data_IF_776231799830
#
_entry.id   IF_776231799830
#
_cell.length_a   1.000
_cell.length_b   1.000
_cell.length_c   1.000
_cell.angle_alpha   90.00
_cell.angle_beta   90.00
_cell.angle_gamma   90.00
#
_symmetry.space_group_name_H-M   'P 1'
#
loop_
_entity.id
_entity.type
_entity.pdbx_description
1 polymer ?
#
# COMPACT_ATOMS: atom_id res chain seq x y z
N UNK A 1 16.46 6.74 -1.31
CA UNK A 1 15.97 6.17 0.30
C UNK A 1 14.88 5.22 -0.16
N UNK A 2 14.93 4.01 0.76
CA UNK A 2 14.11 3.40 0.62
C UNK A 2 13.28 3.33 2.24
N UNK A 3 11.72 3.52 2.00
CA UNK A 3 10.81 3.58 3.43
C UNK A 3 10.05 2.17 2.99
N UNK A 4 10.21 1.45 4.25
CA UNK A 4 9.29 -0.20 4.21
C UNK A 4 8.26 0.51 5.12
N UNK A 5 7.26 -0.43 4.96
CA UNK A 5 6.45 -0.39 5.88
C UNK A 5 5.64 -1.92 5.76
N UNK A 6 5.46 -2.74 6.78
CA UNK A 6 4.86 -3.95 7.16
C UNK A 6 3.50 -3.78 7.09
N UNK A 7 2.77 -4.40 6.15
CA UNK A 7 1.27 -4.09 6.37
C UNK A 7 0.45 -5.32 7.50
N UNK A 8 1.49 -6.31 7.79
CA UNK A 8 0.72 -6.95 8.99
C UNK A 8 0.27 -6.16 10.40
N UNK A 9 1.18 -4.80 10.49
CA UNK A 9 1.19 -3.48 10.96
C UNK A 9 0.13 -2.84 11.71
N UNK A 10 -0.87 -3.04 10.35
CA UNK A 10 -1.64 -2.08 9.61
C UNK A 10 -3.21 -2.39 9.44
N UNK A 11 -3.48 -3.16 10.74
CA UNK A 11 -4.43 -4.46 10.88
C UNK A 11 -5.71 -3.93 11.39
N UNK A 12 -5.82 -2.88 11.96
CA UNK A 12 -6.99 -2.18 13.02
C UNK A 12 -7.12 -0.90 12.35
N UNK A 13 -8.61 -0.20 12.46
CA UNK A 13 -9.14 0.67 11.84
C UNK A 13 -8.50 1.77 12.17
N UNK A 14 -7.70 2.23 13.62
CA UNK A 14 -6.48 2.86 13.60
C UNK A 14 -5.66 3.47 12.84
N UNK A 15 -5.41 2.21 12.34
CA UNK A 15 -4.37 2.10 10.86
C UNK A 15 -3.81 3.08 10.17
N UNK A 16 -5.05 4.02 9.72
CA UNK A 16 -4.99 4.89 8.79
C UNK A 16 -4.52 6.71 9.49
N UNK A 17 -5.32 6.38 9.91
CA UNK A 17 -4.57 7.56 11.24
C UNK A 17 -3.14 7.41 11.27
N UNK A 18 -2.40 6.16 11.85
CA UNK A 18 -0.97 6.18 12.03
C UNK A 18 -0.34 6.32 10.59
N UNK A 19 -0.83 6.18 9.58
CA UNK A 19 0.09 6.05 8.31
C UNK A 19 -0.25 7.43 7.94
N UNK A 20 -1.08 8.21 7.97
CA UNK A 20 -1.51 9.26 6.88
C UNK A 20 -1.77 10.64 8.18
N UNK A 21 -1.48 10.39 9.23
CA UNK A 21 -1.94 11.56 10.45
C UNK A 21 -3.18 11.90 11.41
N UNK A 22 -3.08 11.31 12.16
CA UNK A 22 -4.66 11.90 13.04
C UNK A 22 -5.25 13.30 12.97
N UNK A 23 -6.59 13.55 12.90
CA UNK A 23 -6.96 15.09 12.79
C UNK A 23 -6.96 15.77 14.28
N UNK A 24 -7.35 17.34 14.46
CA UNK A 24 -7.00 17.59 15.90
C UNK A 24 -7.91 17.11 16.81
N UNK A 25 -9.08 16.57 16.54
CA UNK A 25 -9.49 15.81 17.40
C UNK A 25 -9.28 14.60 18.21
N UNK A 26 -8.35 14.09 17.61
CA UNK A 26 -7.61 12.59 18.02
C UNK A 26 -6.63 12.42 18.83
N UNK A 27 -6.31 11.31 19.46
CA UNK A 27 -5.44 11.54 20.43
C UNK A 27 -4.36 11.02 19.51
N UNK A 28 -2.82 11.67 19.17
CA UNK A 28 -1.66 11.47 18.52
C UNK A 28 -1.87 12.73 17.56
N UNK A 29 -2.54 13.26 17.07
CA UNK A 29 -2.17 14.60 16.40
C UNK A 29 -1.12 15.66 16.39
N UNK A 30 -0.50 15.69 17.46
CA UNK A 30 0.97 15.91 17.11
C UNK A 30 1.76 14.88 16.71
N UNK A 31 1.67 13.59 16.59
CA UNK A 31 2.61 13.15 15.93
C UNK A 31 3.35 13.18 14.29
N UNK A 32 1.61 13.40 13.59
CA UNK A 32 1.86 13.37 12.52
C UNK A 32 1.59 11.46 11.50
N UNK A 33 1.32 11.76 10.38
CA UNK A 33 1.55 10.36 9.95
C UNK A 33 2.55 9.86 9.53
N UNK A 34 3.35 8.84 9.97
CA UNK A 34 4.19 8.09 9.45
C UNK A 34 4.76 8.17 8.18
N UNK A 35 4.00 7.94 7.16
CA UNK A 35 4.19 8.00 5.62
C UNK A 35 4.10 9.59 5.04
N UNK A 36 3.16 10.08 5.80
CA UNK A 36 2.86 11.54 5.08
C UNK A 36 4.17 12.61 5.21
N UNK A 37 4.23 12.23 6.73
CA UNK A 37 5.88 12.92 7.32
C UNK A 37 7.03 12.41 6.82
N UNK A 38 7.31 11.35 6.53
CA UNK A 38 8.83 10.61 5.96
C UNK A 38 8.42 11.47 4.53
N UNK A 39 7.28 11.24 3.70
CA UNK A 39 7.90 11.45 2.15
C UNK A 39 7.51 13.26 2.00
N UNK A 40 6.75 14.08 2.74
CA UNK A 40 7.03 15.63 3.03
C UNK A 40 8.65 15.71 3.30
N UNK A 41 9.14 15.09 4.23
CA UNK A 41 10.99 15.35 4.51
C UNK A 41 11.44 14.91 2.87
N UNK A 42 11.32 13.96 2.59
CA UNK A 42 12.11 13.19 1.47
C UNK A 42 11.33 13.19 0.35
N UNK A 43 10.77 13.83 -0.52
CA UNK A 43 9.81 13.70 -1.47
C UNK A 43 10.33 12.60 -2.87
N UNK A 44 11.60 12.40 -2.87
CA UNK A 44 12.53 11.61 -3.85
C UNK A 44 12.64 10.17 -3.32
N UNK A 45 11.71 9.37 -3.25
CA UNK A 45 11.70 8.19 -2.27
C UNK A 45 11.20 7.08 -2.70
N UNK A 46 11.52 5.84 -2.15
CA UNK A 46 11.18 4.38 -3.14
C UNK A 46 10.13 4.42 -1.43
N UNK A 47 8.45 4.07 -1.53
CA UNK A 47 7.94 3.65 -0.82
C UNK A 47 7.63 2.00 -1.10
N UNK A 48 8.04 1.32 0.21
CA UNK A 48 7.58 -0.40 0.10
C UNK A 48 6.26 -0.67 0.58
N UNK A 49 5.10 -0.73 0.47
CA UNK A 49 4.21 -1.40 1.23
C UNK A 49 4.28 -2.88 1.07
N UNK A 50 4.67 -3.57 1.91
CA UNK A 50 4.35 -5.18 2.12
C UNK A 50 3.93 -6.02 2.82
N UNK A 51 3.17 -6.62 2.19
CA UNK A 51 2.06 -7.63 2.54
C UNK A 51 0.63 -7.05 2.80
N UNK A 52 0.54 -5.91 1.65
CA UNK A 52 -0.61 -5.21 1.36
C UNK A 52 -1.84 -5.64 1.51
N UNK A 53 -2.52 -7.37 1.51
CA UNK A 53 -3.25 -8.00 1.86
C UNK A 53 -3.62 -7.79 3.41
N UNK A 54 -2.78 -8.00 3.92
CA UNK A 54 -3.01 -7.74 5.31
C UNK A 54 -3.61 -6.73 6.24
N UNK A 55 -3.16 -5.71 5.34
CA UNK A 55 -3.64 -4.48 5.29
C UNK A 55 -4.99 -4.27 5.55
N UNK A 56 -5.59 -3.40 6.64
CA UNK A 56 -7.32 -2.86 7.12
C UNK A 56 -7.73 -2.82 5.89
N UNK A 57 -8.97 -2.66 5.60
CA UNK A 57 -9.65 -2.11 3.97
C UNK A 57 -9.60 -0.58 4.13
N UNK A 58 -9.97 0.16 5.04
CA UNK A 58 -9.51 1.49 5.12
C UNK A 58 -8.12 2.18 4.37
N UNK A 59 -7.43 1.29 4.66
CA UNK A 59 -5.49 1.85 4.47
C UNK A 59 -5.60 1.53 3.04
N UNK A 60 -6.28 0.28 2.33
CA UNK A 60 -6.49 0.55 0.77
C UNK A 60 -6.78 1.13 0.23
N UNK A 61 -8.10 1.66 0.67
CA UNK A 61 -8.78 3.36 -0.30
C UNK A 61 -7.50 4.61 0.09
N UNK A 62 -7.18 4.17 0.89
CA UNK A 62 -5.94 5.58 0.98
C UNK A 62 -4.79 5.30 -0.19
N UNK A 63 -4.23 4.06 -0.36
CA UNK A 63 -3.81 4.00 -1.28
C UNK A 63 -4.49 3.72 -2.82
N UNK A 64 -5.84 3.84 -2.88
CA UNK A 64 -6.13 3.90 -4.32
C UNK A 64 -6.20 5.66 -4.52
N UNK A 65 -6.68 6.77 -4.04
CA UNK A 65 -6.51 7.61 -3.26
C UNK A 65 -4.88 8.24 -3.90
N UNK A 66 -4.13 7.74 -3.23
CA UNK A 66 -2.36 7.73 -3.74
C UNK A 66 -2.11 7.68 -5.35
N UNK A 67 -2.67 6.31 -5.45
CA UNK A 67 -2.33 6.10 -6.98
C UNK A 67 -2.79 7.09 -8.40
N UNK A 68 -4.16 6.98 -7.88
CA UNK A 68 -4.88 7.94 -8.55
C UNK A 68 -4.61 9.74 -8.58
N UNK A 69 -4.62 9.93 -7.47
CA UNK A 69 -3.97 11.63 -7.43
C UNK A 69 -2.74 12.06 -7.57
N UNK A 70 -1.92 10.64 -6.88
CA UNK A 70 -0.49 11.03 -6.72
C UNK A 70 -0.04 12.22 -5.40
N UNK A 71 -1.19 12.39 -4.59
CA UNK A 71 -1.05 13.27 -3.61
C UNK A 71 -2.02 13.06 -2.37
N UNK A 72 -1.61 12.99 -0.81
CA UNK A 72 -2.06 12.58 0.22
C UNK A 72 -2.37 13.71 0.66
N UNK A 73 -3.88 13.97 1.37
CA UNK A 73 -3.95 14.42 2.80
C UNK A 73 -3.43 14.24 3.68
N UNK A 74 -2.75 15.09 4.75
CA UNK A 74 -2.42 14.45 6.06
C UNK A 74 -3.50 15.17 7.05
N UNK A 75 -3.92 13.92 7.98
CA UNK A 75 -4.47 14.68 8.68
C UNK A 75 -4.38 16.13 9.87
N UNK A 76 -3.36 16.61 9.46
CA UNK A 76 -3.42 18.26 9.77
C UNK A 76 -3.69 19.09 8.79
N UNK A 77 -4.29 18.67 7.49
CA UNK A 77 -4.82 19.13 6.24
C UNK A 77 -3.97 19.76 5.11
N UNK A 78 -2.28 19.60 5.41
CA UNK A 78 -1.62 19.30 4.59
C UNK A 78 -1.59 18.45 3.13
N UNK A 79 -1.53 18.79 2.15
CA UNK A 79 -1.20 18.14 0.68
C UNK A 79 0.18 17.97 0.42
N UNK A 80 0.29 16.18 0.79
CA UNK A 80 1.84 15.40 0.92
C UNK A 80 1.74 15.13 -0.40
N UNK A 81 2.76 15.54 -1.82
CA UNK A 81 3.25 14.97 -3.22
C UNK A 81 4.03 13.82 -3.19
N UNK A 82 3.28 12.91 -3.55
CA UNK A 82 3.91 11.51 -4.04
C UNK A 82 4.27 11.54 -5.89
N UNK A 83 4.14 12.82 -6.45
CA UNK A 83 4.91 12.54 -7.61
C UNK A 83 6.41 12.26 -7.76
N UNK A 84 7.12 12.20 -7.37
CA UNK A 84 8.68 11.83 -7.51
C UNK A 84 9.27 10.72 -6.38
N UNK A 85 7.55 10.16 -6.00
CA UNK A 85 7.87 8.73 -5.38
C UNK A 85 7.66 7.64 -6.02
N UNK A 86 8.45 6.60 -6.15
CA UNK A 86 8.10 5.35 -6.23
C UNK A 86 7.41 4.64 -5.65
N UNK A 87 6.31 4.19 -6.10
CA UNK A 87 5.26 3.33 -4.70
C UNK A 87 5.76 1.58 -5.49
N UNK A 88 6.18 0.83 -4.22
CA UNK A 88 6.14 -0.52 -4.43
C UNK A 88 5.36 -0.96 -3.76
N UNK A 89 4.57 -2.13 -4.05
CA UNK A 89 3.29 -2.86 -3.27
C UNK A 89 3.47 -4.34 -3.59
N UNK A 90 4.24 -5.24 -2.30
CA UNK A 90 3.97 -6.88 -2.30
C UNK A 90 3.18 -7.40 -1.78
N UNK A 91 2.84 -8.67 -2.28
CA UNK A 91 1.89 -9.60 -1.74
C UNK A 91 2.19 -10.69 -2.20
N UNK A 92 0.95 -12.23 -0.93
CA UNK A 92 1.65 -12.99 -0.55
C UNK A 92 0.70 -14.06 -1.23
N UNK A 93 -0.51 -13.39 -1.72
CA UNK A 93 -1.91 -13.91 -3.00
C UNK A 93 -1.26 -14.29 -3.76
N UNK A 94 -1.70 -15.74 -3.65
CA UNK A 94 -1.63 -16.66 -4.62
C UNK A 94 -0.29 -17.12 -5.04
N UNK A 95 0.68 -17.01 -4.00
CA UNK A 95 1.69 -17.51 -3.84
C UNK A 95 2.38 -19.19 -4.08
N UNK A 96 1.21 -19.71 -3.71
CA UNK A 96 0.95 -21.09 -3.75
C UNK A 96 0.95 -21.99 -4.91
N UNK A 97 0.43 -20.57 -5.83
CA UNK A 97 0.34 -20.90 -7.12
C UNK A 97 1.30 -20.82 -7.82
N UNK A 98 2.64 -20.30 -7.78
CA UNK A 98 3.73 -20.06 -8.39
C UNK A 98 4.51 -21.46 -8.51
N UNK A 99 4.54 -21.99 -7.33
CA UNK A 99 5.23 -23.46 -6.76
C UNK A 99 4.69 -24.38 -7.67
N UNK A 100 3.73 -24.70 -8.27
CA UNK A 100 2.82 -25.53 -9.05
C UNK A 100 3.71 -25.79 -10.30
N UNK A 101 4.10 -25.10 -10.47
CA UNK A 101 5.16 -24.47 -12.16
C UNK A 101 6.86 -25.12 -11.94
N UNK A 102 7.47 -25.47 -10.97
CA UNK A 102 8.84 -25.88 -11.21
C UNK A 102 8.66 -27.12 -11.39
N UNK A 103 8.28 -27.28 -13.28
CA UNK A 103 8.93 -28.33 -13.84
C UNK A 103 9.45 -27.14 -15.17
N UNK A 104 10.89 -26.57 -14.84
CA UNK A 104 11.57 -25.84 -16.50
C UNK A 104 10.93 -24.61 -16.74
N UNK A 105 11.82 -23.39 -16.35
CA UNK A 105 11.33 -22.05 -17.01
C UNK A 105 10.69 -21.94 -18.24
N UNK A 106 8.76 -21.32 -17.47
CA UNK A 106 8.11 -20.72 -17.82
C UNK A 106 6.96 -20.91 -16.83
N UNK A 107 6.50 -19.62 -16.30
CA UNK A 107 5.02 -19.37 -15.57
C UNK A 107 4.23 -19.53 -16.69
N UNK A 108 3.27 -20.89 -16.76
CA UNK A 108 2.89 -20.55 -17.65
C UNK A 108 1.49 -19.35 -17.83
N UNK A 109 0.99 -18.84 -18.25
CA UNK A 109 -0.13 -17.97 -19.19
C UNK A 109 -0.99 -18.76 -18.28
N UNK A 110 -1.62 -19.72 -18.00
CA UNK A 110 -2.42 -20.57 -16.85
C UNK A 110 -2.20 -20.41 -15.14
N UNK A 111 -0.73 -20.11 -15.06
CA UNK A 111 -0.65 -20.40 -13.36
C UNK A 111 -0.48 -18.59 -13.16
N UNK A 112 -0.13 -17.53 -14.36
CA UNK A 112 -0.61 -15.74 -13.99
C UNK A 112 -1.97 -15.61 -14.10
N UNK A 113 -2.50 -15.84 -15.11
CA UNK A 113 -4.31 -16.00 -15.01
C UNK A 113 -5.02 -16.37 -13.55
N UNK A 114 -4.08 -17.68 -13.04
CA UNK A 114 -5.00 -18.12 -11.80
C UNK A 114 -4.69 -17.06 -10.81
N UNK A 115 -2.94 -16.93 -10.57
CA UNK A 115 -2.66 -15.75 -9.31
C UNK A 115 -3.65 -15.03 -9.71
N UNK A 116 -3.84 -14.03 -10.97
CA UNK A 116 -4.45 -12.52 -11.50
C UNK A 116 -5.77 -12.78 -10.58
N UNK A 117 -6.40 -13.48 -10.47
CA UNK A 117 -7.69 -14.55 -10.71
C UNK A 117 -8.04 -14.41 -8.97
N UNK A 118 -7.15 -14.79 -8.05
CA UNK A 118 -6.67 -14.71 -6.76
C UNK A 118 -6.47 -13.47 -6.69
N UNK A 119 -5.15 -12.48 -6.69
CA UNK A 119 -4.89 -11.29 -6.63
C UNK A 119 -6.27 -10.11 -6.63
N UNK A 120 -7.34 -10.53 -7.62
CA UNK A 120 -8.81 -9.60 -8.12
C UNK A 120 -9.85 -9.71 -6.96
N UNK A 121 -9.85 -11.12 -6.49
CA UNK A 121 -10.45 -11.23 -5.22
C UNK A 121 -9.80 -10.85 -3.85
N UNK A 122 -9.04 -10.59 -3.44
CA UNK A 122 -8.46 -9.50 -2.72
C UNK A 122 -8.81 -8.18 -2.32
N UNK A 123 -8.45 -7.55 -3.72
CA UNK A 123 -8.21 -6.31 -4.09
C UNK A 123 -9.32 -5.82 -5.03
N UNK A 124 -9.51 -4.40 -4.40
CA UNK A 124 -11.03 -4.06 -5.97
C UNK A 124 -10.49 -3.85 -6.74
N UNK A 125 -11.13 -4.25 -8.00
CA UNK A 125 -10.69 -3.89 -9.31
C UNK A 125 -10.30 -2.28 -9.78
N UNK A 126 -10.15 -1.22 -8.99
CA UNK A 126 -10.05 0.01 -9.22
C UNK A 126 -7.97 0.15 -9.03
N UNK A 127 -7.97 -1.23 -8.26
CA UNK A 127 -5.96 -1.22 -8.63
C UNK A 127 -5.56 -1.61 -9.57
N UNK A 128 -6.37 -2.68 -10.75
CA UNK A 128 -5.90 -2.77 -11.98
C UNK A 128 -6.42 -2.17 -12.95
N UNK A 129 -6.76 -0.69 -12.67
CA UNK A 129 -7.10 0.29 -14.01
C UNK A 129 -5.97 0.74 -15.30
#
# INVERSE_FOLDING_TARGET
MMLRFDMSEYVSPESVLRLGGAPPSYHGYENGGQLTEKVRRRPYSVVLFDEVEKAYPSVLNVFLQLLDDGVLTDGKGHNVDFKNTIIIMTSNVGAEHLNVGVVGEKTTVASRNLLMKQVQKCFKPEFFN
#
